data_IF_502149179685
#
_entry.id   IF_502149179685
#
_cell.length_a   1.000
_cell.length_b   1.000
_cell.length_c   1.000
_cell.angle_alpha   90.00
_cell.angle_beta   90.00
_cell.angle_gamma   90.00
#
_symmetry.space_group_name_H-M   'P 1'
#
loop_
_entity.id
_entity.type
_entity.pdbx_description
1 polymer ?
#
# COMPACT_ATOMS: atom_id res chain seq x y z
N UNK A 1 -11.31 6.38 -14.68
CA UNK A 1 -11.06 7.26 -15.60
C UNK A 1 -9.82 7.89 -15.66
N UNK A 2 -9.51 7.66 -17.28
CA UNK A 2 -8.00 8.65 -17.10
C UNK A 2 -7.65 9.73 -16.81
N UNK A 3 -8.50 10.44 -16.59
CA UNK A 3 -7.98 12.30 -16.25
C UNK A 3 -8.53 12.25 -14.96
N UNK A 4 -8.98 11.40 -14.29
CA UNK A 4 -9.62 11.57 -12.94
C UNK A 4 -8.44 11.65 -12.01
N UNK A 5 -8.75 11.68 -10.71
CA UNK A 5 -7.90 12.04 -9.71
C UNK A 5 -6.89 10.91 -9.35
N UNK A 6 -6.18 11.21 -8.69
CA UNK A 6 -5.12 10.14 -8.03
C UNK A 6 -5.62 10.33 -6.18
N UNK A 7 -6.03 8.78 -6.16
CA UNK A 7 -5.94 9.14 -4.19
C UNK A 7 -5.23 8.24 -3.86
N UNK A 8 -4.47 8.48 -2.61
CA UNK A 8 -3.39 7.92 -1.62
C UNK A 8 -3.82 7.71 -0.45
N UNK A 9 -3.82 6.73 -0.34
CA UNK A 9 -3.89 6.27 1.20
C UNK A 9 -2.87 5.46 2.04
N UNK A 10 -2.76 6.49 3.26
CA UNK A 10 -1.76 6.34 4.00
C UNK A 10 -2.08 5.56 5.36
N UNK A 11 -2.25 3.80 5.12
CA UNK A 11 -2.70 3.42 6.35
C UNK A 11 -1.64 3.53 7.70
N UNK A 12 -2.26 3.60 8.87
CA UNK A 12 -1.98 4.28 9.85
C UNK A 12 -1.96 3.07 11.15
N UNK A 13 -2.45 2.14 10.62
CA UNK A 13 -2.87 1.06 11.84
C UNK A 13 -2.59 -0.41 11.29
N UNK A 14 -2.19 -1.24 12.25
CA UNK A 14 -2.05 -2.97 12.16
C UNK A 14 -2.87 -3.13 11.12
N UNK A 15 -2.89 -3.93 10.44
CA UNK A 15 -4.08 -4.37 9.67
C UNK A 15 -4.65 -6.06 10.36
N UNK A 16 -5.66 -5.66 10.75
CA UNK A 16 -5.97 -7.16 11.10
C UNK A 16 -7.93 -7.12 10.84
N UNK A 17 -8.53 -7.91 11.14
CA UNK A 17 -10.15 -7.80 10.62
C UNK A 17 -11.03 -6.72 10.93
N UNK A 18 -10.54 -6.28 12.16
CA UNK A 18 -11.95 -5.18 12.02
C UNK A 18 -10.94 -3.84 11.57
N UNK A 19 -9.76 -3.78 11.18
CA UNK A 19 -9.46 -2.32 10.85
C UNK A 19 -9.25 -2.77 8.91
N UNK A 20 -9.40 -4.19 8.64
CA UNK A 20 -9.14 -4.18 7.24
C UNK A 20 -10.26 -3.77 6.62
N UNK A 21 -12.00 -4.20 7.68
CA UNK A 21 -13.12 -3.75 7.58
C UNK A 21 -13.38 -2.39 7.23
N UNK A 22 -12.70 -1.44 8.13
CA UNK A 22 -12.75 -0.03 8.23
C UNK A 22 -12.13 0.53 6.93
N UNK A 23 -10.94 0.08 6.42
CA UNK A 23 -10.35 0.45 5.29
C UNK A 23 -11.01 0.17 4.35
N UNK A 24 -11.42 -0.56 4.07
CA UNK A 24 -12.42 -1.06 3.16
C UNK A 24 -13.38 -0.42 2.85
N UNK A 25 -14.28 -0.18 3.78
CA UNK A 25 -15.30 0.86 4.06
C UNK A 25 -15.15 2.25 3.22
N UNK A 26 -13.76 3.02 3.96
CA UNK A 26 -13.06 4.33 3.71
C UNK A 26 -13.11 4.27 2.25
N UNK A 27 -11.94 3.44 1.81
CA UNK A 27 -11.46 3.36 0.52
C UNK A 27 -12.48 2.98 -1.08
N UNK A 28 -13.70 2.25 -0.36
CA UNK A 28 -14.81 2.28 -1.50
C UNK A 28 -15.64 3.10 -1.70
N UNK A 29 -15.76 4.03 -0.71
CA UNK A 29 -17.00 5.45 -0.53
C UNK A 29 -15.80 6.39 -1.67
N UNK A 30 -14.46 6.12 -1.24
CA UNK A 30 -14.03 7.25 -2.12
C UNK A 30 -13.73 6.59 -3.42
N UNK A 31 -13.52 5.45 -3.97
CA UNK A 31 -13.15 4.74 -5.41
C UNK A 31 -14.55 5.20 -6.16
N UNK A 32 -15.67 5.26 -5.16
CA UNK A 32 -17.03 5.42 -6.46
C UNK A 32 -17.56 6.65 -6.18
N UNK A 33 -17.28 7.56 -5.11
CA UNK A 33 -17.06 8.97 -5.43
C UNK A 33 -16.39 9.50 -6.31
N UNK A 34 -15.01 9.37 -6.50
CA UNK A 34 -14.30 10.14 -7.41
C UNK A 34 -13.76 9.34 -8.60
N UNK A 35 -14.12 8.54 -9.05
CA UNK A 35 -13.64 7.22 -9.71
C UNK A 35 -12.09 7.50 -10.00
N UNK A 36 -11.05 7.60 -9.63
CA UNK A 36 -10.15 7.74 -9.39
C UNK A 36 -9.39 6.98 -10.97
N UNK A 37 -8.45 7.79 -11.94
CA UNK A 37 -7.51 6.67 -12.34
C UNK A 37 -6.59 6.12 -11.58
N UNK A 38 -6.15 6.17 -10.42
CA UNK A 38 -4.97 5.58 -9.98
C UNK A 38 -5.08 5.59 -8.11
N UNK A 39 -5.31 4.53 -7.57
CA UNK A 39 -5.74 4.34 -5.76
C UNK A 39 -3.98 3.80 -5.84
N UNK A 40 -3.35 4.40 -4.94
CA UNK A 40 -2.19 4.14 -4.23
C UNK A 40 -2.45 3.67 -2.47
N UNK A 41 -2.11 2.66 -2.00
CA UNK A 41 -2.03 2.92 -0.82
C UNK A 41 -0.76 2.67 -0.17
N UNK A 42 -0.13 3.48 0.79
CA UNK A 42 1.08 3.67 1.41
C UNK A 42 1.06 2.81 2.71
N UNK A 43 1.85 1.99 2.86
CA UNK A 43 2.30 1.31 3.79
C UNK A 43 3.63 1.89 4.62
N UNK A 44 3.67 2.88 4.94
CA UNK A 44 4.93 3.08 5.28
C UNK A 44 5.17 2.99 7.00
N UNK A 45 3.58 2.90 7.34
CA UNK A 45 3.47 3.13 8.56
C UNK A 45 3.15 1.54 9.22
N UNK A 46 3.10 0.58 8.70
CA UNK A 46 2.52 -0.43 9.09
C UNK A 46 3.54 -1.72 8.73
N UNK A 47 3.98 -2.45 10.23
CA UNK A 47 4.73 -3.42 9.94
C UNK A 47 4.56 -4.64 10.17
N UNK A 48 2.90 -5.07 10.28
CA UNK A 48 2.33 -6.30 9.98
C UNK A 48 0.94 -6.43 9.77
N UNK A 49 0.46 -7.32 9.57
CA UNK A 49 -1.30 -7.81 8.87
C UNK A 49 -0.84 -8.72 8.62
N UNK A 50 -2.36 -9.52 8.81
CA UNK A 50 -2.61 -10.88 8.92
C UNK A 50 -3.44 -10.87 7.49
N UNK A 51 -3.89 -12.12 7.47
CA UNK A 51 -4.50 -12.60 6.09
C UNK A 51 -5.27 -11.87 5.70
N UNK A 52 -6.13 -10.79 6.30
CA UNK A 52 -7.27 -10.09 6.45
C UNK A 52 -7.01 -9.26 5.57
N UNK A 53 -6.22 -8.49 5.78
CA UNK A 53 -4.93 -7.35 5.19
C UNK A 53 -4.46 -7.47 3.53
N UNK A 54 -4.49 -8.84 3.41
CA UNK A 54 -3.69 -9.14 2.15
C UNK A 54 -5.55 -9.41 1.27
N UNK A 55 -6.24 -9.95 1.79
CA UNK A 55 -8.15 -9.58 1.06
C UNK A 55 -8.58 -8.58 0.77
N UNK A 56 -8.48 -7.63 2.30
CA UNK A 56 -8.57 -6.27 2.25
C UNK A 56 -8.12 -5.24 0.81
N UNK A 57 -6.63 -5.85 0.41
CA UNK A 57 -5.76 -4.93 -0.47
C UNK A 57 -6.31 -5.69 -1.67
N UNK A 58 -6.90 -7.01 -2.62
CA UNK A 58 -7.27 -7.73 -3.34
C UNK A 58 -8.44 -7.56 -3.43
N UNK A 59 -9.21 -7.09 -2.61
CA UNK A 59 -10.85 -6.49 -2.72
C UNK A 59 -10.67 -5.04 -3.74
N UNK A 60 -10.30 -4.53 -2.89
CA UNK A 60 -9.37 -2.94 -3.34
C UNK A 60 -9.33 -2.80 -4.79
N UNK A 61 -8.22 -3.86 -5.16
CA UNK A 61 -7.23 -3.66 -6.39
C UNK A 61 -8.50 -4.33 -7.55
N UNK A 62 -9.37 -5.26 -7.40
CA UNK A 62 -10.48 -5.61 -8.51
C UNK A 62 -11.48 -4.69 -8.38
N UNK A 63 -11.82 -3.82 -7.38
CA UNK A 63 -12.53 -2.66 -7.44
C UNK A 63 -12.51 -1.87 -8.59
N UNK A 64 -11.07 -1.07 -8.24
CA UNK A 64 -10.17 -0.35 -9.19
C UNK A 64 -10.03 -0.85 -10.55
N UNK A 65 -9.43 -1.68 -10.49
CA UNK A 65 -9.54 -2.30 -12.08
C UNK A 65 -10.78 -2.48 -12.60
N UNK A 66 -11.88 -2.98 -12.13
CA UNK A 66 -13.25 -2.83 -12.22
C UNK A 66 -13.58 -1.47 -13.09
N UNK A 67 -13.31 -0.48 -12.70
CA UNK A 67 -13.92 0.62 -13.17
C UNK A 67 -12.65 1.23 -13.71
N UNK A 68 -11.61 0.53 -14.35
CA UNK A 68 -10.88 1.09 -15.32
C UNK A 68 -9.61 1.79 -14.70
N UNK A 69 -9.55 2.03 -13.58
CA UNK A 69 -8.35 2.25 -12.91
C UNK A 69 -7.12 1.79 -12.72
N UNK A 70 -5.73 2.09 -12.31
CA UNK A 70 -4.64 1.49 -11.85
C UNK A 70 -4.64 1.59 -10.24
N UNK A 71 -3.81 0.98 -10.05
CA UNK A 71 -3.52 0.46 -8.11
C UNK A 71 -2.31 -0.15 -7.74
N UNK A 72 -1.61 1.03 -7.12
CA UNK A 72 -0.31 0.16 -6.34
C UNK A 72 0.17 0.60 -5.37
N UNK A 73 0.81 -0.25 -4.38
CA UNK A 73 0.96 -0.50 -3.44
C UNK A 73 2.96 0.02 -2.70
N UNK A 74 2.93 1.23 -1.90
CA UNK A 74 3.95 1.88 -2.23
C UNK A 74 4.80 1.83 -0.69
N UNK A 75 5.77 1.97 -0.32
CA UNK A 75 6.99 1.98 1.09
C UNK A 75 6.24 0.93 2.01
N UNK A 76 6.69 -0.25 0.63
CA UNK A 76 6.51 -1.49 1.87
C UNK A 76 7.89 -2.33 2.55
N UNK A 77 8.07 -2.31 3.50
CA UNK A 77 8.76 -2.78 3.99
C UNK A 77 8.80 -4.57 4.56
N UNK A 78 10.32 -4.70 4.14
CA UNK A 78 10.76 -6.00 4.19
C UNK A 78 9.95 -6.83 4.52
N UNK A 79 9.35 -6.70 5.60
CA UNK A 79 8.67 -7.53 6.45
C UNK A 79 7.22 -8.17 5.45
N UNK A 80 6.90 -6.92 5.37
CA UNK A 80 5.34 -7.21 4.46
C UNK A 80 5.88 -7.28 3.42
N UNK A 81 7.09 -7.34 2.39
CA UNK A 81 7.18 -7.57 0.90
C UNK A 81 7.36 -9.37 0.90
N UNK A 82 7.31 -9.70 1.47
CA UNK A 82 7.80 -11.54 1.69
C UNK A 82 6.31 -11.79 2.00
N UNK A 83 5.64 -11.27 2.63
CA UNK A 83 4.30 -11.81 2.58
C UNK A 83 3.37 -11.23 1.45
N UNK A 84 3.30 -10.32 1.09
CA UNK A 84 2.83 -9.93 -0.79
C UNK A 84 3.85 -11.03 -1.58
N UNK A 85 4.71 -11.65 -1.23
CA UNK A 85 5.40 -11.99 -2.30
C UNK A 85 4.76 -13.58 -2.26
N UNK A 86 4.56 -14.09 -1.09
CA UNK A 86 4.57 -15.17 -0.32
C UNK A 86 2.80 -15.53 -0.82
N UNK A 87 1.86 -14.77 -0.87
CA UNK A 87 0.35 -14.72 -1.10
C UNK A 87 0.43 -14.35 -2.16
N UNK A 88 1.11 -14.23 -3.69
CA UNK A 88 1.04 -13.90 -5.41
C UNK A 88 0.70 -12.47 -4.82
N UNK A 89 0.07 -11.78 -4.16
CA UNK A 89 0.07 -10.49 -4.12
C UNK A 89 1.00 -9.77 -5.59
N UNK A 90 2.12 -10.14 -4.89
CA UNK A 90 3.22 -9.25 -6.32
C UNK A 90 3.02 -9.25 -7.09
N UNK A 91 2.65 -10.33 -7.69
CA UNK A 91 2.63 -11.14 -8.92
C UNK A 91 1.65 -9.88 -10.13
N UNK A 92 0.59 -9.31 -9.57
CA UNK A 92 -0.47 -8.75 -9.95
C UNK A 92 -0.42 -7.13 -9.83
N UNK A 93 0.01 -6.78 -8.56
CA UNK A 93 -0.16 -5.48 -8.02
C UNK A 93 1.01 -4.66 -8.25
N UNK A 94 2.24 -3.82 -8.86
CA UNK A 94 3.03 -3.27 -8.41
C UNK A 94 3.31 -2.63 -6.79
N UNK A 95 4.41 -3.08 -6.56
CA UNK A 95 5.05 -3.04 -4.94
C UNK A 95 6.46 -2.20 -5.08
N UNK A 96 6.04 -1.03 -4.55
CA UNK A 96 7.62 -0.43 -4.05
C UNK A 96 8.02 -0.68 -3.16
N UNK A 97 9.03 -0.80 -2.69
CA UNK A 97 9.08 -1.16 -1.02
C UNK A 97 10.42 0.56 -0.88
N UNK A 98 10.17 0.44 0.48
CA UNK A 98 10.72 1.82 1.28
C UNK A 98 11.53 1.75 0.97
N UNK A 99 12.24 3.03 0.72
CA UNK A 99 13.70 2.90 0.01
C UNK A 99 14.86 3.18 1.33
N UNK A 100 14.04 3.89 2.57
CA UNK A 100 15.17 3.52 3.44
C UNK A 100 15.31 2.57 4.36
N UNK A 101 14.46 1.70 3.93
CA UNK A 101 14.46 0.07 4.95
C UNK A 101 15.54 -0.51 3.71
N UNK A 102 15.72 -0.02 2.22
CA UNK A 102 16.56 -0.97 1.33
C UNK A 102 17.68 -0.29 1.58
N UNK A 103 18.03 0.75 1.54
CA UNK A 103 19.21 1.16 1.71
C UNK A 103 20.05 1.32 3.05
N UNK A 104 19.36 0.34 4.25
CA UNK A 104 20.00 0.40 5.72
C UNK A 104 21.29 -0.50 5.35
N UNK A 105 22.21 -0.10 6.26
CA UNK A 105 23.60 -0.78 6.08
C UNK A 105 24.17 0.40 4.86
N UNK A 106 23.44 1.04 4.38
CA UNK A 106 24.47 2.33 3.40
C UNK A 106 24.64 3.19 3.88
N UNK A 107 23.32 3.45 5.10
CA UNK A 107 23.09 5.42 5.15
C UNK A 107 23.63 5.57 6.37
N UNK A 108 23.35 4.83 7.12
CA UNK A 108 23.17 5.50 8.02
C UNK A 108 24.60 5.78 8.88
N UNK A 109 25.62 5.40 8.02
CA UNK A 109 26.77 6.27 8.22
C UNK A 109 26.62 7.77 8.37
N UNK A 110 25.71 8.38 7.68
CA UNK A 110 25.77 9.18 8.08
C UNK A 110 24.81 10.44 8.30
N UNK A 111 23.52 9.43 8.45
CA UNK A 111 22.74 9.60 8.64
C UNK A 111 22.30 10.65 10.09
N UNK A 112 23.31 9.50 10.33
CA UNK A 112 22.81 10.52 11.08
C UNK A 112 23.72 11.13 10.80
N UNK A 113 24.07 11.67 9.70
CA UNK A 113 24.45 12.52 9.68
C UNK A 113 23.63 13.01 8.80
N UNK A 114 22.57 12.80 8.02
CA UNK A 114 22.29 13.38 7.27
C UNK A 114 21.42 13.51 7.51
N UNK A 115 21.99 12.75 7.65
CA UNK A 115 21.13 12.64 7.70
C UNK A 115 20.38 13.60 7.64
N UNK A 116 21.04 13.15 7.26
CA UNK A 116 20.22 13.95 6.83
C UNK A 116 19.53 14.00 6.04
N UNK A 117 19.96 14.48 6.06
CA UNK A 117 19.81 15.14 5.27
C UNK A 117 19.18 14.67 4.97
#
# INVERSE_FOLDING_TARGET
SKEGKVLTFKLTEEIDQHTADKIRRKVDDDIERFSPRKVIFDFSDILFMDSSGIGMVLGRYKLVKLLGGQFEIINVKKRLKRIFDMSGVSRIIPIQMDEEENNEGIIWQWDEIRIYK
#
